data_IF_078583394898
#
_entry.id   IF_078583394898
#
_cell.length_a   1.000
_cell.length_b   1.000
_cell.length_c   1.000
_cell.angle_alpha   90.00
_cell.angle_beta   90.00
_cell.angle_gamma   90.00
#
_symmetry.space_group_name_H-M   'P 1'
#
loop_
_entity.id
_entity.type
_entity.pdbx_description
1 polymer ?
#
# COMPACT_ATOMS: atom_id res chain seq x y z
N UNK A 1 -29.90 -4.34 -18.88
CA UNK A 1 -29.56 -3.59 -18.30
C UNK A 1 -27.71 -4.26 -17.88
N UNK A 2 -27.17 -4.15 -18.07
CA UNK A 2 -25.28 -4.19 -17.70
C UNK A 2 -24.89 -3.60 -16.80
N UNK A 3 -25.16 -4.57 -15.61
CA UNK A 3 -24.53 -3.80 -14.14
C UNK A 3 -22.46 -4.64 -14.61
N UNK A 4 -22.01 -4.66 -15.67
CA UNK A 4 -20.46 -4.60 -15.45
C UNK A 4 -19.66 -4.70 -14.02
N UNK A 5 -19.56 -5.70 -13.47
CA UNK A 5 -18.72 -5.29 -12.15
C UNK A 5 -17.65 -4.96 -12.86
N UNK A 6 -16.83 -3.60 -12.36
CA UNK A 6 -16.06 -3.34 -13.50
C UNK A 6 -14.99 -3.75 -11.63
N UNK A 7 -13.99 -4.75 -12.20
CA UNK A 7 -13.30 -5.24 -11.01
C UNK A 7 -11.99 -5.11 -11.58
N UNK A 8 -11.61 -3.86 -10.36
CA UNK A 8 -10.46 -3.03 -10.64
C UNK A 8 -9.43 -4.19 -10.15
N UNK A 9 -8.98 -4.93 -11.02
CA UNK A 9 -8.03 -5.47 -11.15
C UNK A 9 -6.99 -4.78 -11.06
N UNK A 10 -6.55 -3.55 -10.30
CA UNK A 10 -5.18 -2.49 -10.66
C UNK A 10 -3.96 -3.54 -9.51
N UNK A 11 -3.06 -4.05 -10.89
CA UNK A 11 -1.62 -5.19 -10.11
C UNK A 11 -0.87 -3.67 -9.55
N UNK A 12 -1.41 -3.61 -7.91
CA UNK A 12 -0.45 -2.89 -7.22
C UNK A 12 1.03 -3.51 -7.30
N UNK A 13 1.67 -2.97 -8.83
CA UNK A 13 2.67 -3.97 -8.98
C UNK A 13 4.07 -3.21 -8.05
N UNK A 14 4.15 -3.32 -6.88
CA UNK A 14 4.89 -3.03 -6.33
C UNK A 14 6.63 -3.38 -5.92
N UNK A 15 7.85 -2.88 -6.77
CA UNK A 15 8.80 -2.98 -7.03
C UNK A 15 9.75 -3.66 -5.67
N UNK A 16 9.96 -4.76 -5.97
CA UNK A 16 11.01 -5.44 -4.91
C UNK A 16 11.30 -4.45 -3.84
N UNK A 17 12.05 -3.11 -4.11
CA UNK A 17 12.64 -1.97 -3.58
C UNK A 17 11.49 -1.72 -3.02
N UNK A 18 10.48 -1.29 -3.09
CA UNK A 18 9.10 -0.64 -2.22
C UNK A 18 8.96 -1.75 -1.32
N UNK A 19 8.98 -3.43 -1.91
CA UNK A 19 8.42 -3.99 -0.50
C UNK A 19 9.86 -4.14 0.58
N UNK A 20 10.60 -3.86 0.19
CA UNK A 20 11.76 -4.17 1.14
C UNK A 20 11.93 -2.83 1.92
N UNK A 21 11.92 -1.50 1.85
CA UNK A 21 11.61 -0.42 1.81
C UNK A 21 10.14 -0.86 3.18
N UNK A 22 8.95 -1.02 2.51
CA UNK A 22 8.10 -1.21 3.48
C UNK A 22 8.28 -2.59 5.22
N UNK A 23 9.29 -3.45 4.57
CA UNK A 23 9.59 -4.66 5.77
C UNK A 23 10.24 -3.68 6.53
N UNK A 24 11.70 -2.90 6.28
CA UNK A 24 12.43 -2.24 6.98
C UNK A 24 11.88 -1.41 7.75
N UNK A 25 10.88 -0.57 7.28
CA UNK A 25 9.82 0.39 8.17
C UNK A 25 8.83 -0.53 9.29
N UNK A 26 8.62 -1.40 8.58
CA UNK A 26 7.71 -1.94 9.16
C UNK A 26 8.28 -2.77 10.42
N UNK A 27 9.81 -3.24 10.47
CA UNK A 27 9.95 -3.94 11.56
C UNK A 27 10.65 -2.45 12.60
N UNK A 28 11.10 -1.52 12.00
CA UNK A 28 11.61 -0.54 12.95
C UNK A 28 10.61 0.48 13.78
N UNK A 29 9.15 0.43 13.23
CA UNK A 29 8.11 1.34 13.80
C UNK A 29 7.58 0.42 14.98
N UNK A 30 8.58 -0.84 15.00
CA UNK A 30 7.23 -1.77 16.39
C UNK A 30 5.89 -1.99 16.27
N UNK A 31 5.20 -1.81 15.08
CA UNK A 31 3.81 -1.89 15.06
C UNK A 31 3.59 -3.39 15.58
N UNK A 32 2.42 -3.94 16.12
CA UNK A 32 2.16 -5.14 16.64
C UNK A 32 1.28 -6.11 15.30
N UNK A 33 0.58 -4.95 14.63
CA UNK A 33 -0.06 -5.62 13.47
C UNK A 33 0.37 -5.07 11.79
N UNK A 34 0.76 -5.65 10.97
CA UNK A 34 0.85 -5.10 9.43
C UNK A 34 -0.42 -3.91 9.17
N UNK A 35 -1.41 -4.52 9.30
CA UNK A 35 -2.97 -3.53 8.91
C UNK A 35 -2.96 -2.44 9.42
N UNK A 36 -2.45 -2.35 10.88
CA UNK A 36 -2.17 -0.77 11.66
C UNK A 36 -1.21 -0.30 10.88
N UNK A 37 -0.38 -0.66 10.48
CA UNK A 37 1.04 0.03 10.24
C UNK A 37 0.82 0.76 8.64
N UNK A 38 0.19 -0.60 7.97
CA UNK A 38 0.07 -0.29 6.53
C UNK A 38 -0.91 1.06 6.09
N UNK A 39 -2.49 1.28 7.31
CA UNK A 39 -2.84 2.00 7.30
C UNK A 39 -2.45 3.19 7.59
N UNK A 40 -1.42 3.34 9.31
CA UNK A 40 -1.08 4.53 9.91
C UNK A 40 0.06 5.46 8.85
N UNK A 41 1.13 4.68 8.27
CA UNK A 41 2.06 4.59 7.98
C UNK A 41 1.74 5.04 6.02
N UNK A 42 1.47 4.05 5.41
CA UNK A 42 1.01 4.37 3.91
C UNK A 42 0.47 5.32 3.43
N UNK A 43 -1.04 5.04 4.49
CA UNK A 43 -1.61 6.29 4.11
C UNK A 43 -1.10 7.65 4.30
N UNK A 44 -0.38 7.92 5.10
CA UNK A 44 0.21 8.99 6.03
C UNK A 44 1.50 9.46 4.76
N UNK A 45 2.44 8.66 4.64
CA UNK A 45 3.80 9.13 4.11
C UNK A 45 3.64 8.63 2.53
N UNK A 46 3.04 7.37 1.98
CA UNK A 46 2.88 7.05 0.70
C UNK A 46 1.69 8.23 -0.32
N UNK A 47 0.87 8.07 0.57
CA UNK A 47 -0.70 8.85 -0.32
C UNK A 47 -0.15 10.49 -1.10
N UNK A 48 0.89 10.93 -0.46
CA UNK A 48 1.39 12.22 -0.80
C UNK A 48 2.72 12.00 -1.25
N UNK A 49 3.50 11.30 -1.78
CA UNK A 49 4.55 11.43 -1.82
C UNK A 49 4.53 10.97 -3.45
N UNK A 50 3.50 9.60 -3.90
CA UNK A 50 3.14 8.66 -4.58
C UNK A 50 1.72 8.50 -4.98
N UNK A 51 0.76 9.58 -5.76
CA UNK A 51 -0.76 9.46 -5.62
C UNK A 51 -1.19 8.18 -6.75
N UNK A 52 -0.48 7.66 -7.45
CA UNK A 52 -0.98 6.29 -8.10
C UNK A 52 -0.62 5.47 -8.09
N UNK A 53 0.34 5.09 -6.57
CA UNK A 53 0.49 3.90 -5.83
C UNK A 53 -0.92 3.04 -5.36
N UNK A 54 -1.96 3.89 -5.01
CA UNK A 54 -3.14 3.50 -4.47
C UNK A 54 -4.02 3.78 -5.04
N UNK A 55 -4.72 2.38 -6.15
CA UNK A 55 -5.90 3.54 -7.11
C UNK A 55 -6.61 1.99 -7.43
#
# INVERSE_FOLDING_TARGET
MFSSSKQKNKPSCLSVSEVMMIVITFHQSRYRDFKTYYIHFIYRYITNEFPELIS
#
